data_IF_824701391536
#
_entry.id   IF_824701391536
#
_cell.length_a   1.000
_cell.length_b   1.000
_cell.length_c   1.000
_cell.angle_alpha   90.00
_cell.angle_beta   90.00
_cell.angle_gamma   90.00
#
_symmetry.space_group_name_H-M   'P 1'
#
loop_
_entity.id
_entity.type
_entity.pdbx_description
1 polymer ?
#
# COMPACT_ATOMS: atom_id res chain seq x y z
N UNK A 1 -13.48 -25.02 -9.65
CA UNK A 1 -12.62 -24.12 -10.50
C UNK A 1 -12.98 -22.49 -10.28
N UNK A 2 -11.54 -22.13 -9.84
CA UNK A 2 -11.53 -20.28 -9.37
C UNK A 2 -11.55 -19.52 -10.91
N UNK A 3 -11.46 -18.75 -11.37
CA UNK A 3 -10.84 -17.96 -12.48
C UNK A 3 -10.38 -16.68 -11.89
N UNK A 4 -9.10 -16.19 -12.37
CA UNK A 4 -9.02 -15.15 -12.16
C UNK A 4 -8.08 -14.43 -13.02
N UNK A 5 -7.89 -13.03 -13.09
CA UNK A 5 -7.42 -11.86 -14.22
C UNK A 5 -6.19 -11.14 -13.42
N UNK A 6 -5.08 -11.03 -13.93
CA UNK A 6 -3.79 -10.72 -13.02
C UNK A 6 -2.93 -10.07 -14.12
N UNK A 7 -2.04 -8.71 -13.50
CA UNK A 7 -1.43 -7.56 -14.24
C UNK A 7 -0.24 -9.06 -14.26
N UNK A 8 0.44 -8.56 -15.74
CA UNK A 8 1.79 -9.16 -15.76
C UNK A 8 2.83 -8.91 -14.58
N UNK A 9 2.87 -7.31 -13.88
CA UNK A 9 3.56 -6.92 -13.50
C UNK A 9 3.57 -7.63 -11.52
N UNK A 10 2.99 -8.62 -11.74
CA UNK A 10 2.81 -9.78 -10.75
C UNK A 10 3.20 -11.19 -10.92
N UNK A 11 3.85 -11.85 -12.10
CA UNK A 11 3.43 -12.79 -12.56
C UNK A 11 4.93 -13.64 -12.03
N UNK A 12 5.88 -12.76 -11.00
CA UNK A 12 6.75 -13.71 -10.13
C UNK A 12 6.20 -13.83 -8.63
N UNK A 13 5.14 -13.78 -8.58
CA UNK A 13 4.50 -13.87 -7.36
C UNK A 13 3.67 -15.68 -7.81
N UNK A 14 3.75 -15.79 -8.75
CA UNK A 14 3.01 -16.82 -9.37
C UNK A 14 4.26 -18.25 -9.84
N UNK A 15 4.40 -19.54 -9.39
CA UNK A 15 4.84 -20.66 -10.09
C UNK A 15 4.65 -21.14 -11.16
N UNK A 16 4.94 -22.06 -10.95
CA UNK A 16 5.59 -23.12 -12.31
C UNK A 16 3.54 -23.87 -12.96
N UNK A 17 3.39 -23.58 -13.69
CA UNK A 17 1.75 -24.06 -14.17
C UNK A 17 1.24 -25.21 -13.91
N UNK A 18 0.89 -25.97 -13.65
CA UNK A 18 -0.11 -27.04 -12.92
C UNK A 18 0.23 -27.52 -11.39
N UNK A 19 1.54 -26.57 -10.97
CA UNK A 19 1.50 -26.67 -9.70
C UNK A 19 -0.16 -25.70 -8.58
N UNK A 20 0.70 -25.87 -7.46
CA UNK A 20 0.12 -24.99 -6.49
C UNK A 20 0.30 -23.91 -5.95
N UNK A 21 1.96 -23.74 -6.36
CA UNK A 21 2.49 -22.52 -6.11
C UNK A 21 1.60 -21.03 -6.69
N UNK A 22 0.22 -20.97 -6.37
CA UNK A 22 -0.14 -19.56 -6.76
C UNK A 22 0.09 -18.62 -5.31
N UNK A 23 0.23 -17.49 -5.51
CA UNK A 23 -0.04 -16.14 -4.14
C UNK A 23 -1.18 -17.12 -3.09
N UNK A 24 -0.55 -16.54 -2.00
CA UNK A 24 -1.26 -17.23 -1.13
C UNK A 24 -2.83 -16.76 -0.34
N UNK A 25 -3.08 -15.99 -0.72
CA UNK A 25 -4.40 -15.40 -1.01
C UNK A 25 -5.43 -16.11 -1.57
N UNK A 26 -4.84 -16.44 -3.10
CA UNK A 26 -5.59 -17.78 -3.77
C UNK A 26 -6.04 -19.08 -2.84
N UNK A 27 -4.38 -19.23 -2.94
CA UNK A 27 -4.62 -20.46 -2.16
C UNK A 27 -5.60 -20.84 -1.53
N UNK A 28 -5.56 -19.60 -0.09
CA UNK A 28 -6.73 -19.75 1.19
C UNK A 28 -8.03 -19.83 0.98
N UNK A 29 -8.35 -18.80 -0.63
CA UNK A 29 -9.79 -19.08 -0.80
C UNK A 29 -10.10 -20.34 -1.47
N UNK A 30 -9.35 -20.69 -1.83
CA UNK A 30 -9.96 -22.39 -2.71
C UNK A 30 -9.26 -23.33 -1.95
N UNK A 31 -9.07 -23.28 -0.64
CA UNK A 31 -8.94 -24.20 0.77
C UNK A 31 -10.42 -23.75 1.11
N UNK A 32 -10.86 -22.42 1.41
CA UNK A 32 -11.93 -22.47 1.72
C UNK A 32 -13.31 -22.74 1.14
N UNK A 33 -12.67 -22.53 -0.01
CA UNK A 33 -14.43 -23.08 -0.65
C UNK A 33 -14.26 -24.65 -1.13
N UNK A 34 -13.07 -25.18 -0.77
CA UNK A 34 -13.35 -27.04 -0.44
C UNK A 34 -13.57 -27.62 0.51
N UNK A 35 -13.10 -26.79 1.91
CA UNK A 35 -13.60 -27.46 2.52
C UNK A 35 -15.25 -27.19 3.10
N UNK A 36 -15.91 -25.86 2.61
CA UNK A 36 -17.47 -25.83 2.18
C UNK A 36 -18.28 -27.04 1.73
N UNK A 37 -17.12 -26.93 0.77
CA UNK A 37 -17.95 -27.61 -0.73
C UNK A 37 -17.89 -29.20 -0.56
N UNK A 38 -16.80 -29.83 0.38
CA UNK A 38 -16.27 -31.02 0.52
C UNK A 38 -15.84 -31.63 -1.05
N UNK A 39 -15.27 -30.78 -1.82
CA UNK A 39 -14.41 -30.90 -2.87
C UNK A 39 -12.87 -31.18 -2.60
N UNK A 40 -12.14 -32.39 -2.68
CA UNK A 40 -11.10 -32.36 -2.56
C UNK A 40 -9.88 -31.69 -3.81
N UNK A 41 -10.29 -30.93 -5.02
CA UNK A 41 -9.48 -30.52 -5.60
C UNK A 41 -10.08 -29.15 -6.38
N UNK A 42 -9.45 -28.17 -6.84
CA UNK A 42 -9.64 -26.87 -7.21
C UNK A 42 -8.63 -26.53 -8.03
N UNK A 43 -8.93 -26.28 -9.28
CA UNK A 43 -8.39 -25.55 -10.46
C UNK A 43 -8.34 -24.36 -10.71
N UNK A 44 -7.43 -23.57 -10.89
CA UNK A 44 -7.39 -21.96 -10.33
C UNK A 44 -6.63 -21.96 -12.36
N UNK A 45 -7.75 -20.87 -12.62
CA UNK A 45 -7.39 -20.37 -14.10
C UNK A 45 -6.99 -19.05 -14.21
N UNK A 46 -5.84 -18.87 -14.50
CA UNK A 46 -5.41 -17.19 -14.80
C UNK A 46 -5.21 -16.63 -15.94
N UNK A 47 -5.71 -15.75 -16.34
CA UNK A 47 -5.34 -14.99 -17.38
C UNK A 47 -4.41 -13.79 -16.94
N UNK A 48 -3.42 -13.95 -17.29
CA UNK A 48 -2.02 -12.62 -16.72
C UNK A 48 -1.45 -12.12 -18.27
N UNK A 49 -1.32 -10.68 -17.86
CA UNK A 49 -1.56 -9.56 -18.53
C UNK A 49 -2.40 -9.29 -19.76
N UNK A 50 -3.62 -10.35 -19.61
CA UNK A 50 -4.87 -10.29 -20.41
C UNK A 50 -4.61 -11.22 -21.80
N UNK A 51 -3.73 -11.53 -21.72
CA UNK A 51 -3.38 -12.76 -23.21
C UNK A 51 -2.55 -13.98 -22.87
N UNK A 52 -2.10 -14.29 -21.33
CA UNK A 52 -1.47 -15.46 -21.13
C UNK A 52 -2.57 -16.42 -20.15
N UNK A 53 -3.13 -17.59 -20.24
CA UNK A 53 -3.65 -18.17 -19.79
C UNK A 53 -2.42 -19.17 -18.91
N UNK A 54 -3.11 -19.47 -17.94
CA UNK A 54 -1.87 -20.40 -17.08
C UNK A 54 -3.32 -21.37 -16.37
N UNK A 55 -2.80 -22.34 -15.51
CA UNK A 55 -3.88 -23.34 -14.79
C UNK A 55 -2.77 -23.74 -13.56
N UNK A 56 -3.27 -23.64 -12.39
CA UNK A 56 -2.99 -24.63 -11.50
C UNK A 56 -3.74 -25.70 -10.74
N UNK A 57 -2.97 -26.29 -9.94
CA UNK A 57 -3.82 -27.53 -9.61
C UNK A 57 -3.77 -27.40 -7.73
N UNK A 58 -4.99 -27.07 -7.06
CA UNK A 58 -4.86 -26.95 -5.76
C UNK A 58 -5.34 -28.08 -5.02
N UNK A 59 -4.83 -29.10 -4.19
CA UNK A 59 -5.51 -30.40 -3.38
C UNK A 59 -5.86 -30.00 -1.99
N UNK A 60 -6.86 -30.20 -1.37
CA UNK A 60 -7.59 -29.96 -0.52
C UNK A 60 -6.12 -30.11 0.52
N UNK A 61 -5.88 -29.18 1.45
CA UNK A 61 -5.42 -29.09 2.81
C UNK A 61 -6.55 -28.57 4.00
N UNK A 62 -6.53 -30.13 4.96
CA UNK A 62 -7.33 -30.31 5.77
C UNK A 62 -6.73 -29.58 7.22
N UNK A 63 -5.88 -29.79 7.19
CA UNK A 63 -5.18 -29.09 8.49
C UNK A 63 -5.18 -27.33 8.21
N UNK A 64 -4.58 -26.94 6.73
CA UNK A 64 -4.48 -25.76 6.55
C UNK A 64 -6.40 -24.86 6.57
N UNK A 65 -7.21 -25.59 6.48
CA UNK A 65 -8.64 -25.15 6.77
C UNK A 65 -9.16 -25.30 7.99
N UNK A 66 -8.42 -26.19 8.62
CA UNK A 66 -8.88 -26.23 9.85
C UNK A 66 -8.22 -25.00 10.74
N UNK A 67 -7.39 -24.14 10.09
CA UNK A 67 -6.75 -23.59 10.85
C UNK A 67 -7.30 -22.06 10.90
N UNK A 68 -7.75 -22.42 9.29
CA UNK A 68 -8.67 -20.91 9.01
C UNK A 68 -9.67 -20.86 9.57
N UNK A 69 -10.31 -22.05 9.50
CA UNK A 69 -11.90 -22.05 10.42
C UNK A 69 -11.64 -21.55 12.08
N UNK A 70 -10.65 -22.08 12.35
CA UNK A 70 -10.34 -21.66 13.92
C UNK A 70 -10.00 -20.07 13.86
N UNK A 71 -9.30 -19.42 13.07
CA UNK A 71 -9.03 -17.48 13.15
C UNK A 71 -10.78 -17.16 12.12
N UNK A 72 -11.54 -17.83 11.95
CA UNK A 72 -12.67 -17.34 10.68
C UNK A 72 -13.94 -17.13 12.79
N UNK A 73 -13.86 -18.33 13.17
CA UNK A 73 -14.90 -18.46 14.23
C UNK A 73 -14.10 -17.77 15.36
N UNK A 74 -12.91 -17.52 15.65
CA UNK A 74 -12.00 -16.47 16.57
C UNK A 74 -12.64 -14.95 16.42
N UNK A 75 -12.43 -14.50 15.04
CA UNK A 75 -13.00 -13.26 14.37
C UNK A 75 -14.38 -12.84 14.44
N UNK A 76 -15.07 -14.13 14.25
CA UNK A 76 -17.08 -13.94 14.42
C UNK A 76 -17.49 -13.90 15.97
N UNK A 77 -16.79 -14.37 16.52
CA UNK A 77 -17.16 -14.47 18.18
C UNK A 77 -16.69 -13.50 18.56
N UNK A 78 -15.33 -13.62 18.30
CA UNK A 78 -14.75 -12.08 19.78
C UNK A 78 -14.40 -10.35 19.07
N UNK A 79 -15.01 -10.89 17.53
CA UNK A 79 -15.21 -8.89 17.17
C UNK A 79 -16.45 -9.00 16.78
N UNK A 80 -17.02 -9.74 15.71
CA UNK A 80 -18.37 -9.56 14.86
C UNK A 80 -19.64 -9.34 16.04
N UNK A 81 -19.40 -10.57 16.55
CA UNK A 81 -20.96 -10.37 17.78
C UNK A 81 -20.12 -9.77 18.87
N UNK A 82 -19.58 -9.69 19.31
CA UNK A 82 -18.94 -9.19 20.62
C UNK A 82 -19.13 -7.24 20.30
N UNK A 83 -19.12 -7.28 18.95
CA UNK A 83 -19.26 -5.55 18.49
C UNK A 83 -18.10 -4.69 19.11
N UNK A 84 -16.36 -5.60 19.20
CA UNK A 84 -15.39 -5.26 19.71
C UNK A 84 -14.80 -4.89 18.26
N UNK A 85 -13.61 -3.58 17.29
CA UNK A 85 -13.48 -3.64 16.31
C UNK A 85 -11.84 -4.54 16.65
N UNK A 86 -11.57 -5.00 15.63
CA UNK A 86 -9.76 -5.56 15.45
C UNK A 86 -8.79 -4.61 15.87
N UNK A 87 -7.84 -4.71 16.45
CA UNK A 87 -6.73 -3.72 16.58
C UNK A 87 -5.96 -3.25 15.26
N UNK A 88 -6.64 -2.07 15.17
CA UNK A 88 -5.57 -1.27 14.01
C UNK A 88 -3.99 -1.64 13.61
N UNK A 89 -3.84 -2.80 12.45
CA UNK A 89 -2.47 -2.98 12.41
C UNK A 89 -2.09 -2.13 11.64
N UNK A 90 -2.76 -0.78 10.61
CA UNK A 90 -2.48 -0.03 9.82
C UNK A 90 -2.32 1.84 10.09
N UNK A 91 -1.69 2.52 9.54
CA UNK A 91 -2.28 3.92 9.46
C UNK A 91 -3.45 4.28 9.07
N UNK A 92 -3.47 3.31 7.81
CA UNK A 92 -5.07 3.61 7.51
C UNK A 92 -5.93 2.93 7.81
N UNK A 93 -6.15 2.53 8.88
CA UNK A 93 -7.32 1.66 9.50
C UNK A 93 -7.53 2.83 10.81
N UNK A 94 -6.48 3.25 11.34
CA UNK A 94 -6.16 4.24 12.40
C UNK A 94 -7.13 5.40 11.56
N UNK A 95 -7.06 5.76 10.59
CA UNK A 95 -7.70 7.18 9.99
C UNK A 95 -8.89 6.63 9.45
N UNK A 96 -9.16 5.45 8.80
CA UNK A 96 -10.37 5.14 9.32
C UNK A 96 -11.36 4.93 10.20
N UNK A 97 -10.76 4.71 11.32
CA UNK A 97 -11.24 4.17 12.35
C UNK A 97 -11.80 5.80 13.10
N UNK A 98 -10.85 6.77 12.97
CA UNK A 98 -10.46 8.09 13.47
C UNK A 98 -10.97 8.98 12.18
N UNK A 99 -11.94 9.42 11.90
CA UNK A 99 -11.79 10.02 10.20
C UNK A 99 -12.18 11.12 10.55
N UNK A 100 -12.71 12.17 12.08
CA UNK A 100 -12.62 13.00 12.43
C UNK A 100 -12.50 13.39 13.63
N UNK A 101 -12.23 14.66 13.68
CA UNK A 101 -12.33 15.20 15.66
C UNK A 101 -13.50 15.60 16.11
N UNK A 102 -13.86 15.00 17.77
CA UNK A 102 -15.14 15.77 18.50
C UNK A 102 -14.22 17.57 18.07
N UNK A 103 -15.72 18.29 17.80
CA UNK A 103 -15.50 19.98 18.27
C UNK A 103 -14.98 20.07 19.16
N UNK A 104 -13.89 21.01 19.10
CA UNK A 104 -13.37 21.86 20.75
C UNK A 104 -13.19 20.84 21.13
N UNK A 105 -13.08 19.50 21.16
CA UNK A 105 -12.84 18.32 21.99
C UNK A 105 -10.72 18.41 22.13
N UNK A 106 -10.74 18.76 23.40
CA UNK A 106 -9.06 18.06 23.67
C UNK A 106 -8.78 17.00 24.64
N UNK A 107 -7.82 16.13 24.52
CA UNK A 107 -8.03 14.60 25.25
C UNK A 107 -6.65 15.72 26.07
N UNK A 108 -7.09 15.72 27.64
CA UNK A 108 -6.37 15.75 28.26
C UNK A 108 -5.74 14.92 29.48
N UNK A 109 -4.05 14.58 29.05
CA UNK A 109 -3.26 13.49 29.59
C UNK A 109 -2.71 13.91 31.36
N UNK A 110 -2.32 13.15 32.27
CA UNK A 110 -1.90 13.83 33.15
C UNK A 110 -0.26 13.43 32.77
N UNK A 111 0.67 13.86 33.61
CA UNK A 111 2.35 14.15 32.97
C UNK A 111 2.85 12.90 33.42
N UNK A 112 2.21 11.98 34.51
CA UNK A 112 2.89 10.65 34.68
C UNK A 112 1.61 9.53 33.68
N UNK A 113 1.02 10.07 32.99
CA UNK A 113 0.24 8.18 32.43
C UNK A 113 1.56 7.72 31.34
N UNK A 114 1.61 6.55 31.20
CA UNK A 114 2.60 5.90 30.64
C UNK A 114 2.43 6.15 29.26
N UNK A 115 1.56 6.47 28.49
CA UNK A 115 1.27 6.69 27.11
C UNK A 115 1.98 7.88 26.52
N UNK A 116 2.35 8.60 27.61
CA UNK A 116 2.93 10.06 27.12
C UNK A 116 3.98 10.04 26.14
N UNK A 117 5.21 9.21 26.15
CA UNK A 117 6.13 8.24 25.40
C UNK A 117 5.77 8.13 24.42
N UNK A 118 5.04 7.83 23.64
CA UNK A 118 4.60 7.80 22.26
C UNK A 118 4.48 9.09 21.45
N UNK A 119 4.76 10.08 22.06
CA UNK A 119 4.59 11.17 21.35
C UNK A 119 6.24 11.91 21.41
N UNK A 120 6.68 11.67 21.89
CA UNK A 120 8.42 11.89 21.96
C UNK A 120 8.96 10.83 21.12
N UNK A 121 8.72 9.60 20.69
CA UNK A 121 8.74 8.57 20.10
C UNK A 121 9.00 9.01 18.68
N UNK A 122 6.71 9.01 18.48
CA UNK A 122 6.82 9.78 16.58
C UNK A 122 8.19 10.78 16.61
N UNK A 123 8.08 11.91 17.28
CA UNK A 123 8.96 13.07 16.86
C UNK A 123 10.36 12.82 16.52
N UNK A 124 11.04 11.95 17.57
CA UNK A 124 12.41 11.63 17.34
C UNK A 124 12.41 11.27 16.19
N UNK A 125 12.10 10.18 15.90
CA UNK A 125 11.46 9.30 14.50
C UNK A 125 11.66 10.22 13.42
N UNK A 126 10.29 11.00 13.55
CA UNK A 126 10.56 12.37 12.56
C UNK A 126 11.79 13.16 12.68
N UNK A 127 12.24 13.54 13.78
CA UNK A 127 13.30 14.39 13.17
C UNK A 127 14.88 13.86 12.23
N UNK A 128 14.78 11.82 13.09
CA UNK A 128 15.78 11.21 12.39
C UNK A 128 15.66 10.90 11.09
N UNK A 129 14.55 11.09 10.60
CA UNK A 129 13.64 10.49 8.83
C UNK A 129 14.30 11.80 8.41
N UNK A 130 14.00 12.71 8.93
CA UNK A 130 14.38 14.25 8.43
C UNK A 130 15.87 14.50 8.13
N UNK A 131 16.71 14.01 9.21
CA UNK A 131 18.10 14.15 9.13
C UNK A 131 19.04 12.89 7.92
N UNK A 132 18.09 11.81 8.07
CA UNK A 132 18.62 10.70 6.92
C UNK A 132 18.23 11.42 5.65
N UNK A 133 16.92 11.91 5.70
CA UNK A 133 16.53 12.16 4.24
C UNK A 133 17.90 13.42 3.21
N UNK A 134 18.34 14.70 5.11
CA UNK A 134 19.59 15.37 4.43
C UNK A 134 20.63 15.00 4.02
N UNK A 135 21.15 13.57 4.89
CA UNK A 135 21.98 12.78 4.47
C UNK A 135 22.11 12.25 3.52
N UNK A 136 20.88 11.24 2.93
CA UNK A 136 20.61 10.62 1.42
C UNK A 136 20.69 12.07 0.28
N UNK A 137 20.48 12.85 0.88
CA UNK A 137 20.60 14.11 -0.01
C UNK A 137 22.24 14.93 -0.80
N UNK A 138 22.82 14.36 0.83
CA UNK A 138 24.33 14.62 0.00
C UNK A 138 25.27 13.71 -0.55
N UNK A 139 24.68 12.44 -0.15
CA UNK A 139 25.03 12.08 -0.70
C UNK A 139 24.59 11.29 -2.48
N UNK A 140 23.81 11.85 -2.85
CA UNK A 140 22.92 11.68 -3.85
C UNK A 140 23.97 12.93 -4.92
N UNK A 141 23.80 14.18 -4.26
CA UNK A 141 24.80 15.38 -4.66
C UNK A 141 26.27 14.78 -4.99
N UNK A 142 26.88 14.21 -4.11
CA UNK A 142 28.60 13.74 -4.39
C UNK A 142 28.29 12.55 -5.31
N UNK A 143 26.88 12.01 -5.60
CA UNK A 143 26.90 10.75 -6.58
C UNK A 143 27.10 11.17 -7.96
N UNK A 144 25.65 12.40 -8.20
CA UNK A 144 25.69 12.77 -9.41
C UNK A 144 26.87 13.82 -9.72
N UNK A 145 27.49 14.19 -9.00
CA UNK A 145 28.93 15.11 -9.42
C UNK A 145 30.10 14.49 -10.23
N UNK A 146 29.54 13.48 -9.30
CA UNK A 146 31.09 11.86 -9.74
C UNK A 146 30.32 11.74 -11.19
N UNK A 147 29.09 11.38 -11.24
CA UNK A 147 29.00 11.00 -13.21
C UNK A 147 29.05 11.69 -13.90
N UNK A 148 28.45 13.59 -13.47
CA UNK A 148 29.21 15.10 -14.08
C UNK A 148 28.01 14.92 -15.60
N UNK A 149 28.59 15.11 -16.67
CA UNK A 149 28.01 14.85 -18.13
C UNK A 149 27.69 13.42 -18.33
N UNK A 150 28.33 12.53 -18.16
CA UNK A 150 27.85 11.35 -18.57
C UNK A 150 26.72 10.62 -18.10
N UNK A 151 26.54 9.64 -18.96
CA UNK A 151 24.77 9.16 -18.68
C UNK A 151 24.96 7.99 -17.96
N UNK A 152 26.01 7.20 -17.37
CA UNK A 152 26.38 6.26 -16.79
C UNK A 152 27.51 5.91 -16.02
N UNK A 153 27.77 5.30 -14.79
CA UNK A 153 28.54 5.22 -14.10
C UNK A 153 29.17 3.65 -14.18
N UNK A 154 30.47 3.37 -14.25
CA UNK A 154 31.00 1.88 -14.33
C UNK A 154 32.13 1.56 -13.34
N UNK A 155 31.81 0.25 -13.30
CA UNK A 155 33.09 -0.36 -11.90
C UNK A 155 33.53 -1.29 -13.39
N UNK A 156 35.09 -1.39 -13.09
CA UNK A 156 35.54 -2.56 -13.97
C UNK A 156 35.15 -2.91 -15.35
N UNK A 157 34.44 -1.64 -15.73
CA UNK A 157 33.33 -2.13 -17.27
C UNK A 157 32.25 -2.37 -17.15
N UNK A 158 31.66 -2.77 -16.11
CA UNK A 158 30.22 -3.23 -15.48
C UNK A 158 29.55 -1.45 -15.31
N UNK A 159 28.04 -1.76 -16.00
CA UNK A 159 27.45 -0.28 -15.55
C UNK A 159 26.23 -0.65 -14.19
N UNK A 160 27.03 0.59 -13.26
CA UNK A 160 26.44 -0.28 -12.27
C UNK A 160 25.44 1.09 -11.63
N UNK A 161 25.23 1.97 -12.56
CA UNK A 161 24.35 3.21 -12.23
C UNK A 161 23.98 4.16 -13.74
N UNK A 162 22.88 4.62 -13.74
CA UNK A 162 22.65 5.59 -14.77
C UNK A 162 22.18 7.12 -14.39
N UNK A 163 22.21 7.91 -15.07
CA UNK A 163 22.15 9.51 -14.74
C UNK A 163 21.20 10.18 -16.09
N UNK A 164 20.68 9.88 -16.78
CA UNK A 164 19.80 9.99 -17.90
C UNK A 164 18.90 11.37 -17.60
N UNK A 165 18.75 12.32 -19.21
CA UNK A 165 17.80 12.92 -19.46
C UNK A 165 16.94 11.90 -19.75
N UNK A 166 15.91 12.16 -18.78
CA UNK A 166 14.11 11.23 -19.27
C UNK A 166 13.54 12.56 -20.48
N UNK A 167 12.57 12.06 -21.07
CA UNK A 167 11.55 12.99 -21.79
C UNK A 167 10.98 13.48 -20.48
N UNK A 168 10.81 15.05 -21.00
CA UNK A 168 9.67 16.25 -20.49
C UNK A 168 8.28 15.55 -20.24
N UNK A 169 7.87 15.68 -18.84
CA UNK A 169 6.83 15.27 -18.63
C UNK A 169 5.73 16.89 -19.66
N UNK A 170 4.79 16.91 -19.78
CA UNK A 170 4.08 17.61 -20.64
C UNK A 170 2.92 17.13 -19.49
N UNK A 171 2.98 18.98 -19.06
CA UNK A 171 1.36 19.22 -17.81
C UNK A 171 0.93 19.70 -18.19
N UNK A 172 -0.47 20.02 -18.26
CA UNK A 172 -1.66 20.84 -18.32
C UNK A 172 -1.32 21.74 -16.98
N UNK A 173 -0.92 23.65 -17.79
CA UNK A 173 -1.06 24.47 -17.13
C UNK A 173 -2.24 24.87 -16.60
N UNK A 174 -3.02 24.21 -15.51
CA UNK A 174 -4.42 24.38 -15.62
C UNK A 174 -4.86 26.26 -14.83
N UNK A 175 -3.85 26.79 -14.14
CA UNK A 175 -3.49 27.86 -13.50
C UNK A 175 -3.65 29.04 -14.97
N UNK A 176 -2.55 28.65 -15.65
CA UNK A 176 -2.49 30.18 -16.84
C UNK A 176 -3.97 29.85 -17.66
N UNK A 177 -3.62 28.25 -18.30
CA UNK A 177 -5.24 28.33 -19.03
C UNK A 177 -6.46 28.69 -18.31
N UNK A 178 -6.82 28.65 -17.12
CA UNK A 178 -8.23 29.27 -16.33
C UNK A 178 -8.30 30.74 -16.46
N UNK A 179 -6.62 31.33 -16.40
CA UNK A 179 -6.99 32.75 -16.36
C UNK A 179 -7.01 33.23 -17.49
N UNK A 180 -6.35 32.84 -18.92
CA UNK A 180 -6.61 33.09 -20.29
C UNK A 180 -7.94 32.84 -20.72
N UNK A 181 -8.63 32.01 -19.61
CA UNK A 181 -10.30 31.39 -20.84
C UNK A 181 -11.01 31.65 -19.88
N UNK A 182 -11.28 32.36 -19.39
CA UNK A 182 -12.38 32.51 -18.62
C UNK A 182 -13.96 31.53 -18.46
N UNK A 183 -14.17 31.34 -19.82
CA UNK A 183 -15.07 30.56 -20.02
C UNK A 183 -15.06 29.28 -19.41
N UNK A 184 -13.83 28.25 -19.35
CA UNK A 184 -13.24 27.43 -18.97
C UNK A 184 -13.33 27.29 -17.53
N UNK A 185 -12.50 28.51 -17.00
CA UNK A 185 -12.96 28.66 -15.17
C UNK A 185 -14.78 27.64 -14.95
N UNK A 186 -15.49 28.03 -15.64
CA UNK A 186 -17.31 27.74 -15.28
C UNK A 186 -17.30 26.33 -15.40
N UNK A 187 -17.08 26.15 -16.46
CA UNK A 187 -16.93 24.57 -16.62
C UNK A 187 -16.40 23.67 -15.65
N UNK A 188 -14.62 24.09 -15.33
CA UNK A 188 -13.68 23.15 -14.17
C UNK A 188 -14.88 23.03 -12.85
N UNK A 189 -15.27 24.01 -12.59
CA UNK A 189 -16.46 23.87 -11.23
C UNK A 189 -17.32 22.88 -11.19
N UNK A 190 -18.00 22.95 -12.34
CA UNK A 190 -18.61 21.76 -12.91
C UNK A 190 -18.31 19.91 -12.59
N UNK A 191 -16.91 20.04 -12.89
CA UNK A 191 -16.10 18.88 -12.66
C UNK A 191 -15.22 18.56 -11.52
N UNK A 192 -15.04 19.96 -10.29
CA UNK A 192 -14.00 19.70 -9.09
C UNK A 192 -15.16 18.90 -7.74
N UNK A 193 -14.41 17.59 -8.03
CA UNK A 193 -15.11 16.92 -6.72
C UNK A 193 -13.80 17.62 -5.45
N UNK A 194 -14.83 18.23 -4.65
CA UNK A 194 -13.93 17.82 -3.24
C UNK A 194 -14.22 17.07 -2.17
N UNK A 195 -12.74 16.41 -2.15
CA UNK A 195 -12.38 15.38 -0.83
C UNK A 195 -12.90 15.53 0.61
N UNK A 196 -13.40 14.32 1.03
CA UNK A 196 -13.67 14.56 2.49
C UNK A 196 -11.83 14.95 3.66
N UNK A 197 -12.26 16.20 3.94
CA UNK A 197 -11.24 16.69 5.28
C UNK A 197 -10.24 15.35 5.76
N UNK A 198 -9.23 15.81 5.96
CA UNK A 198 -8.09 15.20 6.74
C UNK A 198 -7.59 15.57 7.89
N UNK A 199 -7.37 14.70 9.03
CA UNK A 199 -6.72 14.96 10.28
C UNK A 199 -5.17 15.19 9.83
N UNK A 200 -4.77 15.24 10.58
CA UNK A 200 -3.16 15.73 10.36
C UNK A 200 -2.29 15.95 11.32
N UNK A 201 -1.53 15.36 12.20
CA UNK A 201 -0.56 15.42 13.10
C UNK A 201 0.14 16.56 13.24
N UNK A 202 0.20 17.68 14.29
CA UNK A 202 1.19 18.56 14.30
C UNK A 202 1.45 18.43 15.81
N UNK A 203 2.82 18.86 15.30
CA UNK A 203 3.53 19.61 17.25
C UNK A 203 3.33 21.00 17.38
N UNK A 204 2.30 21.77 17.98
CA UNK A 204 2.27 23.18 18.05
C UNK A 204 3.60 23.29 19.37
N UNK A 205 4.81 24.38 18.80
CA UNK A 205 6.06 24.69 19.35
C UNK A 205 5.31 25.88 20.27
N UNK A 206 5.73 25.53 21.65
CA UNK A 206 4.97 26.87 22.41
C UNK A 206 6.76 27.97 22.57
#
# INVERSE_FOLDING_TARGET
LEVKTASEYVKKNWGDEHTDQVPDHYNLQCQWYMGITKVYKCDLALLLGGNKFKQYHIDFDEELFEMMLEQAEDFWINHVLAGVPPTATTLQNVRQKYPKADIDSTLDLPSNDNQIDVIDTYFNLKDEEKQLQDRLTKAQIDLIELVGNHEALAIDGEVILTYKNQKGRETFDKKTCLKSHPELANIFCEFTKTSQPTRVLRRLIA
#
